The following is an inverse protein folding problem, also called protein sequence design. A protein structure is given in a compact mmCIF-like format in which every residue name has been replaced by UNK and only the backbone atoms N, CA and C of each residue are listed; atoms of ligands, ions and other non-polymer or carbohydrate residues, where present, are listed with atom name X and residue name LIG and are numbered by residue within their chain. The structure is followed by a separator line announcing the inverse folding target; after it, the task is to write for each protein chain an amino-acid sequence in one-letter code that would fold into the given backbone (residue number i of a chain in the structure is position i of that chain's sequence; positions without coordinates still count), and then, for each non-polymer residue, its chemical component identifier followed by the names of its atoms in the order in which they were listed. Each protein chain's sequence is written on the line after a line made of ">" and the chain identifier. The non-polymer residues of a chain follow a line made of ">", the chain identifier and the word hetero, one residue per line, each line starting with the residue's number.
data_IF_404616042149
#
_entry.id   IF_404616042149
#
_cell.length_a   1.000
_cell.length_b   1.000
_cell.length_c   1.000
_cell.angle_alpha   90.00
_cell.angle_beta   90.00
_cell.angle_gamma   90.00
#
_symmetry.space_group_name_H-M   'P 1'
#
loop_
_entity.id
_entity.type
_entity.pdbx_description
1 polymer ?
#
# COMPACT_ATOMS: atom_id res chain seq x y z
N UNK A 1 6.53 3.55 8.02
CA UNK A 1 6.12 4.38 6.74
C UNK A 1 4.67 4.43 6.74
N UNK A 2 3.97 3.91 6.45
CA UNK A 2 2.03 3.67 6.41
C UNK A 2 1.45 4.45 7.50
N UNK A 3 1.75 3.80 9.13
CA UNK A 3 0.87 4.45 10.01
C UNK A 3 1.43 6.13 10.22
N UNK A 4 2.74 6.28 9.72
CA UNK A 4 2.88 7.61 9.58
C UNK A 4 2.47 8.66 8.63
N UNK A 5 2.19 7.97 7.54
CA UNK A 5 1.01 9.00 6.31
C UNK A 5 0.19 8.87 6.28
N UNK A 6 -0.56 7.77 7.44
CA UNK A 6 -1.69 7.91 7.77
C UNK A 6 -2.35 8.65 8.81
N UNK A 7 -0.90 9.01 9.57
CA UNK A 7 -1.35 10.22 10.82
C UNK A 7 -1.48 11.52 10.30
N UNK A 8 -0.47 11.40 9.34
CA UNK A 8 0.00 12.81 8.67
C UNK A 8 -1.26 13.49 7.81
N UNK A 9 -1.22 12.32 6.82
CA UNK A 9 -2.87 13.18 5.95
C UNK A 9 -3.88 13.05 6.87
N UNK A 10 -4.07 12.29 7.73
CA UNK A 10 -5.37 12.54 8.84
C UNK A 10 -6.65 12.66 8.81
N UNK A 11 -7.17 12.12 7.22
CA UNK A 11 -8.28 12.14 6.36
C UNK A 11 -9.16 11.52 7.08
N UNK A 12 -10.50 12.23 7.01
CA UNK A 12 -11.93 11.54 8.13
C UNK A 12 -12.43 10.59 7.42
N UNK A 13 -12.28 10.82 5.76
CA UNK A 13 -12.52 10.45 4.70
C UNK A 13 -12.14 9.29 4.40
N UNK A 14 -11.13 8.80 4.72
CA UNK A 14 -9.77 7.56 4.20
C UNK A 14 -9.19 8.37 3.23
N UNK A 15 -8.20 7.15 2.66
CA UNK A 15 -6.92 7.33 1.97
C UNK A 15 -6.89 6.73 1.37
N UNK A 16 -6.56 7.18 -0.17
CA UNK A 16 -6.59 5.83 -1.26
C UNK A 16 -5.35 5.66 -1.34
N UNK A 17 -5.07 4.58 -1.79
CA UNK A 17 -3.67 4.18 -2.36
C UNK A 17 -2.69 4.67 -2.96
N UNK A 18 -3.01 5.43 -3.60
CA UNK A 18 -2.16 6.63 -4.43
C UNK A 18 -1.77 7.65 -3.52
N UNK A 19 -3.01 8.23 -2.28
CA UNK A 19 -2.58 9.59 -1.96
C UNK A 19 -1.24 8.84 -0.25
N UNK A 20 -1.55 7.71 0.32
CA UNK A 20 -0.46 7.25 0.80
C UNK A 20 1.44 6.84 -0.15
N UNK A 21 1.02 5.94 -1.10
CA UNK A 21 2.06 6.14 -1.87
C UNK A 21 2.24 7.12 -2.29
N UNK A 22 2.09 7.94 -2.32
CA UNK A 22 2.48 10.04 -2.89
C UNK A 22 3.14 10.14 -1.54
N UNK A 23 2.67 10.22 -0.37
CA UNK A 23 3.18 10.51 0.70
C UNK A 23 4.83 10.03 0.88
N UNK A 24 4.35 8.64 0.76
CA UNK A 24 5.84 7.70 1.05
C UNK A 24 6.74 8.21 0.23
N UNK A 25 6.57 8.02 -0.95
CA UNK A 25 7.64 8.53 -2.24
C UNK A 25 8.27 9.60 -1.77
N UNK A 26 7.21 10.88 -1.39
CA UNK A 26 7.78 12.11 -1.25
C UNK A 26 8.70 12.19 -0.29
N UNK A 27 8.61 11.59 1.27
CA UNK A 27 9.32 11.39 2.19
C UNK A 27 10.65 10.74 2.19
N UNK A 28 10.37 9.43 1.54
CA UNK A 28 11.10 8.24 1.30
C UNK A 28 12.00 7.83 0.09
N UNK A 29 11.41 8.88 -0.72
CA UNK A 29 12.22 8.32 -2.02
C UNK A 29 13.44 7.26 -2.30
N UNK A 30 14.08 7.49 -1.78
CA UNK A 30 15.66 7.20 -1.76
C UNK A 30 15.33 5.92 -1.31
N UNK A 31 14.87 5.28 0.00
CA UNK A 31 14.80 4.23 0.17
C UNK A 31 13.46 3.06 -0.01
N UNK A 32 13.34 3.64 -1.31
CA UNK A 32 12.00 2.52 -1.39
C UNK A 32 12.34 1.78 -2.48
N UNK A 33 12.16 0.56 -2.71
CA UNK A 33 11.94 -0.83 -3.47
C UNK A 33 11.53 0.13 -4.57
N UNK A 34 11.76 -0.25 -5.78
CA UNK A 34 11.20 -0.40 -7.34
C UNK A 34 9.51 -0.73 -7.16
N UNK A 35 9.46 -1.72 -6.78
CA UNK A 35 8.10 -2.22 -6.66
C UNK A 35 7.46 -1.81 -5.40
N UNK A 36 7.49 -0.56 -4.72
CA UNK A 36 7.14 -0.19 -3.71
C UNK A 36 5.42 -0.39 -3.67
N UNK A 37 4.78 0.37 -4.67
CA UNK A 37 3.37 0.33 -4.61
C UNK A 37 2.93 -0.88 -4.61
N UNK A 38 3.31 -2.13 -5.04
CA UNK A 38 2.81 -3.38 -4.74
C UNK A 38 2.88 -3.92 -3.51
N UNK A 39 4.36 -3.80 -2.78
CA UNK A 39 4.66 -3.87 -1.61
C UNK A 39 3.75 -2.98 -0.27
N UNK A 40 3.32 -1.73 -0.71
CA UNK A 40 2.65 -0.96 -0.36
C UNK A 40 1.39 -1.77 -0.02
N UNK A 41 0.97 -2.07 -1.13
CA UNK A 41 -0.38 -2.70 -1.56
C UNK A 41 -0.46 -3.93 -0.74
N UNK A 42 0.09 -4.74 -0.61
CA UNK A 42 0.13 -6.07 0.30
C UNK A 42 0.36 -5.50 1.37
N UNK A 43 0.75 -4.08 2.37
CA UNK A 43 0.87 -4.29 3.66
C UNK A 43 -0.77 -3.77 3.93
N UNK A 44 -0.82 -2.99 3.68
CA UNK A 44 -2.41 -2.27 3.50
C UNK A 44 -3.30 -3.42 3.52
N UNK A 45 -3.64 -4.20 2.73
CA UNK A 45 -4.21 -5.48 2.81
C UNK A 45 -4.26 -6.03 4.25
N UNK A 46 -2.73 -6.72 4.19
CA UNK A 46 -2.48 -7.52 5.78
C UNK A 46 -3.01 -6.70 7.25
N UNK A 47 -2.59 -5.18 7.01
CA UNK A 47 -3.33 -4.28 8.02
C UNK A 47 -4.67 -4.10 8.10
N UNK A 48 -5.21 -4.29 6.91
CA UNK A 48 -6.99 -4.55 7.18
C UNK A 48 -7.01 -6.31 7.48
N UNK A 49 -6.97 -6.77 6.93
CA UNK A 49 -6.58 -8.16 7.73
C UNK A 49 -6.11 -8.74 9.45
N UNK A 50 -4.82 -7.52 10.23
CA UNK A 50 -5.09 -7.10 11.40
C UNK A 50 -5.76 -6.27 12.16
N UNK A 51 -6.98 -6.00 11.32
CA UNK A 51 -8.13 -5.29 12.21
C UNK A 51 -7.34 -3.56 12.79
N UNK A 52 -5.90 -3.11 12.17
CA UNK A 52 -5.26 -2.09 12.46
C UNK A 52 -6.23 -0.95 11.69
N UNK A 53 -6.22 -1.46 10.35
CA UNK A 53 -7.17 -0.49 9.16
C UNK A 53 -8.60 -1.43 8.89
N UNK A 54 -9.58 -0.19 8.24
CA UNK A 54 -10.43 -0.76 7.55
C UNK A 54 -10.45 -0.36 6.28
N UNK A 55 -10.64 -1.10 5.33
CA UNK A 55 -10.79 -1.03 3.77
C UNK A 55 -12.18 -0.56 4.14
N UNK A 56 -12.68 0.88 3.15
CA UNK A 56 -13.95 1.51 2.78
C UNK A 56 -14.24 0.71 1.22
N UNK A 57 -15.41 -0.28 1.00
CA UNK A 57 -16.05 -0.14 -0.22
C UNK A 57 -15.20 0.83 -2.21
N UNK A 58 -14.96 1.87 -1.37
CA UNK A 58 -14.56 2.87 -2.57
C UNK A 58 -12.96 2.63 -2.34
N UNK A 59 -12.13 1.90 -1.93
CA UNK A 59 -11.14 1.48 -2.19
C UNK A 59 -10.08 2.97 -1.33
N UNK A 60 -10.69 3.37 0.21
CA UNK A 60 -10.31 4.28 0.92
C UNK A 60 -9.52 2.93 1.80
N UNK A 61 -8.70 3.55 2.18
CA UNK A 61 -8.15 2.84 3.91
C UNK A 61 -8.46 4.43 5.44
N UNK A 62 -8.68 3.44 6.18
CA UNK A 62 -8.97 4.42 7.20
C UNK A 62 -8.19 3.78 8.53
N UNK A 63 -7.60 4.31 9.07
CA UNK A 63 -6.91 4.01 10.77
C UNK A 63 -7.71 3.69 11.90
N UNK A 64 -7.87 2.65 12.68
CA UNK A 64 -8.99 2.15 13.85
C UNK A 64 -8.04 2.62 14.82
N UNK A 65 -8.51 4.11 15.26
CA UNK A 65 -8.15 4.05 16.61
C UNK A 65 -8.48 2.96 17.70
N UNK A 66 -7.43 2.59 18.42
CA UNK A 66 -7.90 1.27 19.25
C UNK A 66 -8.69 1.77 20.78
N UNK A 67 -9.74 2.82 20.38
CA UNK A 67 -10.61 3.41 21.53
C UNK A 67 -11.76 3.08 21.21
N UNK A 68 -12.20 2.54 20.36
CA UNK A 68 -13.53 2.25 19.86
C UNK A 68 -13.58 0.49 19.18
N UNK A 69 -14.01 -0.41 20.20
CA UNK A 69 -14.92 -1.61 20.24
C UNK A 69 -15.17 -1.64 18.56
N UNK A 70 -14.81 -2.35 17.64
CA UNK A 70 -15.76 -2.45 16.14
C UNK A 70 -15.04 -4.44 15.51
N UNK A 71 -15.80 -5.15 15.86
CA UNK A 71 -16.03 -6.67 15.24
C UNK A 71 -15.40 -6.70 13.89
N UNK A 72 -14.45 -7.97 13.71
CA UNK A 72 -14.42 -7.95 12.27
C UNK A 72 -15.10 -8.54 11.51
N UNK A 73 -14.63 -8.14 10.75
CA UNK A 73 -15.26 -8.17 8.91
C UNK A 73 -14.10 -9.04 8.48
N UNK A 74 -13.69 -10.58 8.37
CA UNK A 74 -13.52 -11.66 7.22
C UNK A 74 -13.26 -10.84 6.17
N UNK A 75 -12.74 -11.00 5.14
CA UNK A 75 -12.42 -11.29 3.74
C UNK A 75 -11.27 -11.91 3.30
N UNK A 76 -11.39 -12.89 2.80
CA UNK A 76 -10.32 -13.90 1.98
C UNK A 76 -10.63 -13.80 0.29
N UNK A 77 -9.76 -12.95 -0.39
CA UNK A 77 -9.53 -12.61 -1.44
C UNK A 77 -7.62 -12.73 -2.43
N UNK A 78 -7.60 -13.81 -2.17
CA UNK A 78 -6.70 -14.39 -3.14
C UNK A 78 -6.40 -14.04 -4.46
N UNK A 79 -5.19 -13.38 -4.76
CA UNK A 79 -5.00 -12.87 -6.52
C UNK A 79 -3.44 -12.47 -6.28
N UNK A 80 -3.21 -13.59 -7.49
CA UNK A 80 -1.57 -13.75 -7.54
C UNK A 80 -1.34 -12.60 -8.81
N UNK A 81 -0.35 -11.99 -8.62
CA UNK A 81 0.30 -11.07 -9.41
C UNK A 81 1.38 -11.51 -10.47
N UNK A 82 1.03 -11.29 -11.65
CA UNK A 82 1.32 -11.78 -13.26
C UNK A 82 2.51 -10.91 -13.12
N UNK A 83 3.99 -10.36 -12.98
CA UNK A 83 5.27 -9.46 -13.03
C UNK A 83 5.72 -9.96 -14.48
N UNK A 84 5.29 -9.96 -15.43
CA UNK A 84 6.29 -9.26 -16.37
C UNK A 84 7.50 -8.56 -16.27
N UNK A 85 8.90 -9.79 -15.88
CA UNK A 85 10.11 -8.97 -16.28
C UNK A 85 10.88 -8.65 -17.47
N UNK A 86 10.15 -7.90 -18.55
CA UNK A 86 10.54 -7.50 -19.37
C UNK A 86 12.21 -6.94 -19.31
N UNK A 87 13.46 -7.49 -19.32
CA UNK A 87 14.25 -7.62 -19.62
C UNK A 87 15.14 -7.18 -20.89
N UNK A 88 14.64 -6.46 -21.61
CA UNK A 88 15.56 -6.24 -23.17
C UNK A 88 16.65 -5.39 -23.31
N UNK A 89 17.87 -5.14 -23.58
CA UNK A 89 18.54 -5.92 -24.84
C UNK A 89 19.91 -5.31 -24.57
N UNK A 90 20.88 -6.72 -24.25
CA UNK A 90 22.52 -6.36 -24.63
C UNK A 90 22.79 -5.84 -25.65
N UNK A 91 23.59 -4.21 -25.78
CA UNK A 91 24.03 -3.31 -26.23
C UNK A 91 25.82 -4.38 -26.23
N UNK A 92 26.36 -3.97 -28.19
CA UNK A 92 27.61 -4.35 -28.22
C UNK A 92 28.33 -5.33 -29.03
N UNK A 93 27.99 -5.66 -30.00
CA UNK A 93 28.86 -5.90 -30.81
C UNK A 93 29.99 -5.04 -32.12
N UNK A 94 30.97 -4.64 -31.73
CA UNK A 94 31.49 -3.72 -32.67
C UNK A 94 32.70 -5.07 -32.93
N UNK A 95 32.57 -5.30 -34.24
CA UNK A 95 33.95 -5.50 -35.42
C UNK A 95 33.31 -6.13 -36.76
#
# INVERSE_FOLDING_TARGET
>A
MINRAMKELNDKNGLTEEAISGFIRKEYDQELPFAHETILRIHLKKLCMSGELVCLDDGKYVLVDSESEVVGATLEGEEEDEVEEDRGRREERQR
#
